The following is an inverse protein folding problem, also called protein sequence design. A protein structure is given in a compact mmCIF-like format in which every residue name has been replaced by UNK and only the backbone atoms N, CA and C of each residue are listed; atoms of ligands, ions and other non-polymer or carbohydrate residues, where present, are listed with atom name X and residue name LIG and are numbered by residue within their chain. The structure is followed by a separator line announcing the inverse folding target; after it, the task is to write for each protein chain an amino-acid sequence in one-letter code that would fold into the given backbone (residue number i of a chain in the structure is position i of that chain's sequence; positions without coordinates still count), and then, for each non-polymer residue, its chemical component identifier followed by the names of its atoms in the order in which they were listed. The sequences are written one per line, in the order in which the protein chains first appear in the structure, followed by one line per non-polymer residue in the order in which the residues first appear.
data_IF_220935512948
#
_entry.id   IF_220935512948
#
_cell.length_a   1.000
_cell.length_b   1.000
_cell.length_c   1.000
_cell.angle_alpha   90.00
_cell.angle_beta   90.00
_cell.angle_gamma   90.00
#
_symmetry.space_group_name_H-M   'P 1'
#
loop_
_entity.id
_entity.type
_entity.pdbx_description
1 polymer ?
#
# COMPACT_ATOMS: atom_id res chain seq x y z
N UNK A 1 2.56 -85.07 17.81
CA UNK A 1 1.32 -84.48 17.57
C UNK A 1 1.41 -82.45 18.38
N UNK A 2 1.31 -82.95 19.35
CA UNK A 2 1.78 -81.29 20.54
C UNK A 2 2.97 -80.46 19.71
N UNK A 3 3.92 -80.68 19.67
CA UNK A 3 5.07 -79.47 18.74
C UNK A 3 4.17 -78.88 17.86
N UNK A 4 3.70 -79.59 16.64
CA UNK A 4 3.35 -79.68 15.26
C UNK A 4 2.28 -78.76 15.31
N UNK A 5 1.52 -78.74 16.22
CA UNK A 5 0.05 -77.57 17.08
C UNK A 5 0.96 -76.73 17.29
N UNK A 6 1.71 -76.45 18.25
CA UNK A 6 2.37 -75.06 19.32
C UNK A 6 3.05 -74.23 17.81
N UNK A 7 3.89 -75.10 16.66
CA UNK A 7 4.62 -74.48 15.92
C UNK A 7 3.56 -73.44 14.37
N UNK A 8 2.31 -74.18 14.41
CA UNK A 8 1.26 -73.73 13.78
C UNK A 8 0.84 -72.30 14.40
N UNK A 9 0.67 -72.54 15.74
CA UNK A 9 0.17 -71.52 16.60
C UNK A 9 0.92 -70.29 16.70
N UNK A 10 2.08 -70.55 16.37
CA UNK A 10 3.38 -69.54 16.51
C UNK A 10 3.52 -68.66 15.21
N UNK A 11 3.10 -69.75 14.31
CA UNK A 11 3.26 -69.07 12.35
C UNK A 11 2.48 -68.39 13.10
N UNK A 12 0.92 -68.54 12.97
CA UNK A 12 -0.51 -67.55 12.64
C UNK A 12 0.03 -66.26 13.78
N UNK A 13 -0.03 -66.35 14.94
CA UNK A 13 0.45 -65.31 16.16
C UNK A 13 1.41 -64.22 14.99
N UNK A 14 2.37 -64.96 14.65
CA UNK A 14 3.40 -63.74 14.12
C UNK A 14 2.83 -63.34 12.90
N UNK A 15 1.99 -64.07 11.89
CA UNK A 15 1.19 -63.61 10.65
C UNK A 15 0.41 -62.42 11.28
N UNK A 16 -0.34 -62.60 12.17
CA UNK A 16 -1.41 -61.28 12.74
C UNK A 16 -0.71 -60.52 13.07
N UNK A 17 0.57 -60.55 14.57
CA UNK A 17 1.48 -58.98 14.51
C UNK A 17 2.31 -58.67 13.10
N UNK A 18 2.54 -59.18 12.19
CA UNK A 18 2.75 -58.62 10.85
C UNK A 18 2.09 -57.65 10.36
N UNK A 19 0.93 -58.36 10.17
CA UNK A 19 -0.53 -57.75 9.51
C UNK A 19 -0.61 -56.25 10.61
N UNK A 20 -0.95 -56.44 11.35
CA UNK A 20 -1.36 -55.16 12.62
C UNK A 20 -0.18 -54.47 12.13
N UNK A 21 1.01 -54.68 12.27
CA UNK A 21 2.05 -53.35 12.30
C UNK A 21 1.93 -53.14 10.52
N UNK A 22 1.84 -54.01 9.38
CA UNK A 22 1.48 -53.24 8.14
C UNK A 22 0.22 -52.40 8.50
N UNK A 23 -0.83 -52.42 9.04
CA UNK A 23 -1.83 -51.79 9.13
C UNK A 23 -1.46 -50.36 9.86
N UNK A 24 -0.76 -50.58 10.75
CA UNK A 24 -0.33 -49.27 11.71
C UNK A 24 0.35 -48.47 10.76
N UNK A 25 1.21 -49.19 9.94
CA UNK A 25 2.62 -48.30 8.99
C UNK A 25 1.64 -47.70 8.02
N UNK A 26 0.16 -48.15 7.28
CA UNK A 26 -0.64 -47.23 6.28
C UNK A 26 -1.45 -46.26 6.92
N UNK A 27 -1.89 -46.82 8.13
CA UNK A 27 -2.63 -45.88 8.75
C UNK A 27 -2.08 -44.20 9.27
N UNK A 28 -0.43 -44.73 9.72
CA UNK A 28 0.40 -43.60 9.97
C UNK A 28 0.51 -42.72 8.52
N UNK A 29 1.19 -43.29 7.72
CA UNK A 29 1.08 -42.61 6.60
C UNK A 29 0.25 -42.12 5.44
N UNK A 30 -0.93 -42.63 5.96
CA UNK A 30 -2.22 -42.06 4.87
C UNK A 30 -2.21 -40.47 6.49
N UNK A 31 -2.41 -40.58 7.71
CA UNK A 31 -2.83 -39.50 8.63
C UNK A 31 -1.67 -38.55 8.16
N UNK A 32 -0.59 -38.67 7.95
CA UNK A 32 1.34 -37.71 7.60
C UNK A 32 0.19 -37.06 6.21
N UNK A 33 0.12 -38.04 4.83
CA UNK A 33 -0.17 -37.65 3.46
C UNK A 33 -1.23 -36.27 3.85
N UNK A 34 -2.69 -36.75 5.02
CA UNK A 34 -3.29 -35.77 4.95
C UNK A 34 -3.07 -34.33 5.52
N UNK A 35 -2.56 -34.71 7.00
CA UNK A 35 -1.81 -33.43 7.44
C UNK A 35 -1.33 -32.82 6.83
N UNK A 36 -0.02 -33.31 5.60
CA UNK A 36 0.65 -32.61 4.40
C UNK A 36 -0.20 -31.85 2.97
N UNK A 37 -1.58 -32.85 2.76
CA UNK A 37 -2.41 -31.81 1.51
C UNK A 37 -3.25 -30.85 2.23
N UNK A 38 -3.39 -30.66 3.69
CA UNK A 38 -4.56 -29.53 4.09
C UNK A 38 -3.26 -28.54 4.58
N UNK A 39 -2.13 -28.71 5.00
CA UNK A 39 -0.93 -27.77 5.15
C UNK A 39 -0.89 -27.10 3.82
N UNK A 40 -0.95 -27.99 2.53
CA UNK A 40 -0.23 -27.55 1.36
C UNK A 40 -1.73 -26.70 0.71
N UNK A 41 -2.82 -26.86 1.37
CA UNK A 41 -4.10 -26.09 0.93
C UNK A 41 -4.14 -24.57 1.39
N UNK A 42 -3.84 -24.92 2.51
CA UNK A 42 -3.82 -23.22 3.60
C UNK A 42 -3.09 -22.59 3.33
N UNK A 43 -1.31 -22.74 2.76
CA UNK A 43 -0.41 -22.17 2.44
C UNK A 43 -0.88 -21.19 0.97
N UNK A 44 -1.62 -22.36 0.01
CA UNK A 44 -1.96 -21.95 -1.28
C UNK A 44 -2.71 -20.74 -1.28
N UNK A 45 -3.82 -21.19 -0.43
CA UNK A 45 -4.95 -19.88 0.02
C UNK A 45 -4.56 -18.70 0.46
N UNK A 46 -3.40 -18.52 1.55
CA UNK A 46 -3.21 -17.46 2.00
C UNK A 46 -2.05 -16.59 1.10
N UNK A 47 -1.72 -16.88 0.00
CA UNK A 47 -0.59 -16.55 -0.82
C UNK A 47 -2.18 -15.85 -2.39
N UNK A 48 -2.84 -16.32 -1.99
CA UNK A 48 -4.04 -15.86 -2.85
C UNK A 48 -5.32 -14.97 -2.20
N UNK A 49 -5.13 -14.79 -1.01
CA UNK A 49 -5.54 -14.04 -0.15
C UNK A 49 -5.17 -12.68 -0.14
N UNK A 50 -6.90 -12.14 -0.07
CA UNK A 50 -6.64 -10.01 0.27
C UNK A 50 -7.75 -10.25 1.37
N UNK A 51 -7.26 -9.90 2.10
CA UNK A 51 -8.43 -10.52 3.38
C UNK A 51 -8.87 -8.72 3.21
N UNK A 52 -8.41 -7.87 2.95
CA UNK A 52 -9.49 -6.53 3.34
C UNK A 52 -9.37 -5.63 1.70
N UNK A 53 -9.09 -6.44 0.70
CA UNK A 53 -9.74 -6.21 -0.51
C UNK A 53 -8.76 -4.78 -0.98
N UNK A 54 -7.95 -4.43 -0.73
CA UNK A 54 -6.98 -3.13 -1.14
C UNK A 54 -6.08 -3.20 -2.23
N UNK A 55 -5.95 -4.48 -2.99
CA UNK A 55 -5.08 -4.98 -3.65
C UNK A 55 -3.91 -5.66 -3.80
N UNK A 56 -3.57 -5.53 -2.60
CA UNK A 56 -2.25 -6.09 -1.72
C UNK A 56 -2.78 -7.87 -0.95
N UNK A 57 -2.26 -9.00 -1.48
CA UNK A 57 -2.61 -10.02 -1.15
C UNK A 57 -1.75 -10.27 0.40
N UNK A 58 -2.46 -10.87 1.49
CA UNK A 58 -2.20 -10.98 2.80
C UNK A 58 -0.49 -11.21 2.71
N UNK A 59 -0.02 -12.69 2.08
CA UNK A 59 1.63 -12.34 2.02
C UNK A 59 2.14 -11.04 1.86
N UNK A 60 2.13 -10.18 0.74
CA UNK A 60 2.20 -9.25 0.41
C UNK A 60 2.07 -7.80 1.32
N UNK A 61 1.63 -7.91 2.02
CA UNK A 61 1.19 -6.57 3.21
C UNK A 61 2.60 -7.84 4.16
N UNK A 62 2.90 -8.87 4.58
CA UNK A 62 3.63 -9.46 5.58
C UNK A 62 4.92 -9.38 5.11
N UNK A 63 5.37 -9.01 3.64
CA UNK A 63 6.54 -8.76 3.18
C UNK A 63 6.56 -6.91 3.28
N UNK A 64 5.76 -6.37 3.31
CA UNK A 64 5.73 -4.92 3.30
C UNK A 64 6.06 -4.24 4.77
N UNK A 65 4.68 -5.38 5.64
CA UNK A 65 5.03 -4.98 6.88
C UNK A 65 3.90 -4.43 7.16
N UNK A 66 2.89 -4.23 6.38
CA UNK A 66 1.65 -3.31 6.43
C UNK A 66 0.69 -4.16 7.22
N UNK A 67 -0.71 -3.95 7.70
CA UNK A 67 -1.50 -5.03 8.57
C UNK A 67 -2.85 -5.38 7.31
N UNK A 68 -2.58 -6.62 6.81
CA UNK A 68 -3.56 -7.56 5.77
C UNK A 68 -4.99 -8.02 6.09
N UNK A 69 -5.72 -6.77 7.49
CA UNK A 69 -6.53 -6.65 7.96
C UNK A 69 -7.30 -5.40 7.78
N UNK A 70 -6.16 -4.07 7.22
CA UNK A 70 -6.55 -2.54 7.38
C UNK A 70 -5.87 -2.25 5.72
N UNK A 71 -7.14 -1.92 5.04
CA UNK A 71 -6.88 -1.53 3.60
C UNK A 71 -5.82 -0.20 3.72
N UNK A 72 -5.51 0.77 4.59
CA UNK A 72 -5.14 1.80 4.81
C UNK A 72 -4.48 2.23 6.21
N UNK A 73 -3.24 1.54 6.24
CA UNK A 73 -1.95 1.14 7.19
C UNK A 73 -1.98 1.99 8.17
N UNK A 74 -1.57 3.17 7.20
CA UNK A 74 -1.22 4.82 8.47
C UNK A 74 -2.25 5.42 8.52
N UNK A 75 -3.33 4.93 7.69
CA UNK A 75 -4.50 5.83 8.37
C UNK A 75 -4.77 7.32 7.71
N UNK A 76 -4.16 7.68 6.62
CA UNK A 76 -3.93 9.06 6.00
C UNK A 76 -5.32 9.18 4.63
N UNK A 77 -5.54 7.34 4.25
CA UNK A 77 -7.19 7.74 3.37
C UNK A 77 -6.92 7.51 2.02
N UNK A 78 -5.29 6.93 1.85
CA UNK A 78 -5.14 6.35 0.58
C UNK A 78 -4.53 4.75 0.77
N UNK A 79 -4.94 3.98 0.24
CA UNK A 79 -4.66 2.58 0.57
C UNK A 79 -3.12 1.66 0.20
N UNK A 80 -3.25 1.10 1.20
CA UNK A 80 -1.78 0.24 0.81
C UNK A 80 -1.75 0.11 -0.83
N UNK A 81 -2.40 -0.62 -1.05
CA UNK A 81 -2.39 -1.35 -2.56
C UNK A 81 -2.04 0.21 -3.60
N UNK A 82 -2.77 1.01 -3.03
CA UNK A 82 -2.31 2.30 -4.46
C UNK A 82 -0.96 3.05 -3.97
N UNK A 83 -0.83 2.77 -2.67
CA UNK A 83 0.22 3.30 -2.28
C UNK A 83 2.10 2.75 -3.11
N UNK A 84 1.64 1.39 -2.94
CA UNK A 84 2.67 0.73 -3.24
C UNK A 84 2.53 0.43 -4.86
N UNK A 85 1.54 0.58 -5.27
CA UNK A 85 1.47 1.58 -6.65
C UNK A 85 1.81 2.46 -7.26
N UNK A 86 1.90 3.75 -6.66
CA UNK A 86 1.77 5.09 -6.52
C UNK A 86 3.75 4.97 -6.04
N UNK A 87 4.28 4.07 -5.82
CA UNK A 87 5.82 4.72 -5.11
C UNK A 87 5.69 5.27 -3.89
N UNK A 88 4.41 5.75 -3.37
CA UNK A 88 4.75 6.21 -1.78
C UNK A 88 4.63 4.95 -0.91
N UNK A 89 4.67 5.07 0.85
CA UNK A 89 5.44 4.42 1.72
C UNK A 89 3.64 4.32 2.32
N UNK A 90 3.37 2.87 2.37
CA UNK A 90 2.45 2.81 3.08
C UNK A 90 2.59 2.64 4.38
N UNK A 91 3.02 2.76 5.38
CA UNK A 91 4.17 2.84 6.36
C UNK A 91 3.39 4.38 6.78
N UNK A 92 3.83 5.37 6.49
CA UNK A 92 4.18 6.55 6.37
C UNK A 92 3.10 7.62 5.56
N UNK A 93 2.46 8.04 7.03
CA UNK A 93 0.98 8.91 6.31
C UNK A 93 1.37 10.24 5.47
N UNK A 94 2.87 10.75 5.30
CA UNK A 94 3.55 11.77 4.67
C UNK A 94 4.62 11.33 3.77
N UNK A 95 4.55 10.77 2.90
CA UNK A 95 5.58 9.69 2.04
C UNK A 95 7.32 10.69 1.61
N UNK A 96 6.59 12.28 1.74
CA UNK A 96 7.91 12.68 1.57
C UNK A 96 8.44 14.27 2.26
N UNK A 97 7.61 14.35 3.53
CA UNK A 97 7.53 15.04 4.60
C UNK A 97 7.37 16.39 4.41
N UNK A 98 6.46 16.67 3.55
CA UNK A 98 6.25 17.93 3.40
C UNK A 98 5.09 19.00 4.09
N UNK A 99 4.78 17.96 5.23
CA UNK A 99 3.56 18.62 6.19
C UNK A 99 2.02 17.97 5.00
N UNK A 100 2.26 17.52 4.13
CA UNK A 100 0.45 17.03 3.75
C UNK A 100 0.87 15.73 3.27
N UNK A 101 -0.44 15.06 4.25
CA UNK A 101 -0.71 13.19 4.14
C UNK A 101 -0.99 12.71 2.67
N UNK A 102 -0.22 12.00 2.14
CA UNK A 102 -0.39 11.38 0.77
C UNK A 102 -1.97 10.94 0.24
N UNK A 103 -2.28 10.63 1.37
CA UNK A 103 -4.05 10.77 0.79
C UNK A 103 -4.75 12.08 0.59
N UNK A 104 -3.83 13.11 1.08
CA UNK A 104 -4.96 14.34 0.47
C UNK A 104 -4.00 15.18 -0.41
N UNK A 105 -2.82 14.97 -0.47
CA UNK A 105 -1.95 15.58 -2.03
C UNK A 105 -2.53 14.64 -3.12
N UNK A 106 -3.10 13.66 -3.32
CA UNK A 106 -3.51 12.47 -3.96
C UNK A 106 -5.09 13.20 -4.45
N UNK A 107 -5.79 14.04 -3.52
CA UNK A 107 -7.29 14.42 -3.52
C UNK A 107 -6.94 16.09 -4.35
N UNK A 108 -5.96 16.54 -3.85
CA UNK A 108 -5.44 17.76 -4.80
C UNK A 108 -4.85 17.92 -6.06
N UNK A 109 -4.36 16.30 -5.89
CA UNK A 109 -3.70 15.22 -7.15
C UNK A 109 -1.70 16.47 -7.14
N UNK A 110 -1.27 16.65 -6.14
CA UNK A 110 0.04 16.77 -5.70
C UNK A 110 0.19 15.38 -6.09
N UNK A 111 1.76 15.02 -6.04
CA UNK A 111 2.70 14.10 -5.82
C UNK A 111 3.22 13.56 -4.25
N UNK A 112 2.55 12.38 -4.06
CA UNK A 112 2.93 11.95 -2.55
C UNK A 112 4.41 11.68 -2.38
N UNK A 113 5.04 11.67 -3.32
CA UNK A 113 6.31 11.40 -3.19
C UNK A 113 7.71 12.61 -3.71
N UNK A 114 7.30 14.04 -4.15
CA UNK A 114 7.52 15.25 -4.19
C UNK A 114 7.44 16.14 -3.69
N UNK A 115 8.16 16.58 -2.73
CA UNK A 115 7.18 17.83 -1.75
C UNK A 115 7.58 18.95 -1.99
N UNK A 116 7.07 19.26 -3.44
CA UNK A 116 7.03 20.47 -4.12
C UNK A 116 6.81 20.25 -5.32
N UNK A 117 5.81 19.98 -5.91
CA UNK A 117 4.75 19.51 -7.23
C UNK A 117 5.23 19.86 -8.34
N UNK A 118 5.01 21.07 -8.32
CA UNK A 118 5.21 22.02 -9.23
C UNK A 118 6.44 22.71 -9.98
N UNK A 119 7.49 22.62 -8.56
CA UNK A 119 8.58 23.28 -8.28
C UNK A 119 9.23 24.16 -8.38
N UNK A 120 8.44 25.31 -7.41
CA UNK A 120 8.59 27.07 -7.75
C UNK A 120 9.33 26.99 -6.30
N UNK A 121 9.61 26.02 -5.43
CA UNK A 121 10.21 26.49 -4.60
C UNK A 121 9.48 26.60 -2.84
N UNK A 122 7.93 26.65 -2.96
CA UNK A 122 7.27 26.13 -1.79
C UNK A 122 6.71 24.87 -1.92
N UNK A 123 6.35 23.98 -0.22
CA UNK A 123 6.18 22.60 -0.41
C UNK A 123 4.89 22.84 -0.83
N UNK A 124 4.36 21.47 -0.86
CA UNK A 124 2.55 21.81 -1.28
C UNK A 124 1.86 21.62 -0.26
N UNK A 125 2.34 20.81 1.14
CA UNK A 125 2.14 21.45 2.35
C UNK A 125 1.92 22.59 3.22
N UNK A 126 2.96 23.42 2.92
CA UNK A 126 2.90 24.92 2.84
C UNK A 126 1.82 25.81 2.26
N UNK A 127 2.05 25.35 0.96
CA UNK A 127 0.86 26.25 0.70
C UNK A 127 -0.80 25.90 0.81
N UNK A 128 -0.85 24.35 1.28
CA UNK A 128 -2.23 24.08 1.14
C UNK A 128 -2.47 24.51 2.94
N UNK A 129 -1.35 24.61 4.10
CA UNK A 129 -1.58 24.81 5.01
C UNK A 129 -1.39 26.22 5.88
N UNK A 130 0.09 27.14 5.30
CA UNK A 130 0.38 28.04 5.53
C UNK A 130 -0.12 29.56 4.29
N UNK A 131 0.06 29.44 2.83
CA UNK A 131 -0.48 30.21 2.30
C UNK A 131 -1.51 29.41 1.08
N UNK A 132 -2.80 29.76 1.74
CA UNK A 132 -3.89 29.56 1.21
C UNK A 132 -3.96 30.13 -0.25
N UNK A 133 -3.24 31.00 -0.75
CA UNK A 133 -3.54 31.83 -1.64
C UNK A 133 -3.07 31.02 -2.75
N UNK A 134 -1.83 30.40 -2.74
CA UNK A 134 -1.38 29.64 -3.94
C UNK A 134 -1.69 28.52 -4.02
N UNK A 135 -1.53 28.12 -4.88
CA UNK A 135 -1.61 26.48 -6.02
C UNK A 135 -0.63 25.75 -6.12
N UNK A 136 -0.26 24.20 -4.98
CA UNK A 136 0.34 23.55 -5.70
C UNK A 136 0.97 23.06 -6.43
N UNK A 137 0.17 23.38 -7.75
CA UNK A 137 0.16 22.81 -8.89
C UNK A 137 0.55 23.80 -10.28
N UNK A 138 0.79 24.92 -9.60
CA UNK A 138 0.83 25.52 -10.63
C UNK A 138 2.21 27.01 -9.50
N UNK A 139 3.26 27.00 -10.43
CA UNK A 139 4.24 27.83 -10.27
C UNK A 139 4.08 29.40 -10.05
N UNK A 140 3.00 30.21 -10.36
CA UNK A 140 2.39 31.35 -10.87
C UNK A 140 1.05 31.35 -10.45
N UNK A 141 0.55 31.54 -9.43
CA UNK A 141 -0.97 30.81 -9.36
C UNK A 141 -1.85 32.50 -9.57
N UNK A 142 -1.93 33.34 -10.26
CA UNK A 142 -1.97 34.47 -10.51
C UNK A 142 -1.84 34.79 -12.12
N UNK A 143 -0.61 34.25 -12.91
CA UNK A 143 -0.09 34.31 -14.19
C UNK A 143 0.43 35.41 -14.05
N UNK A 144 0.69 36.51 -13.14
CA UNK A 144 1.34 37.73 -13.41
C UNK A 144 2.58 37.77 -13.72
N UNK A 145 3.47 36.71 -13.58
CA UNK A 145 4.90 36.54 -14.19
C UNK A 145 6.39 36.20 -12.97
N UNK A 146 5.74 36.76 -11.80
CA UNK A 146 6.35 35.95 -10.59
C UNK A 146 5.89 34.26 -9.76
N UNK A 147 7.08 34.04 -9.62
CA UNK A 147 6.83 32.96 -8.93
C UNK A 147 6.02 33.19 -7.57
N UNK A 148 5.39 32.11 -7.15
CA UNK A 148 4.53 32.12 -5.71
C UNK A 148 5.84 32.48 -4.32
N UNK A 149 6.79 31.88 -4.61
CA UNK A 149 7.81 31.77 -3.50
C UNK A 149 8.42 33.26 -3.13
N UNK A 150 8.18 33.82 -4.69
CA UNK A 150 8.60 35.16 -4.51
C UNK A 150 7.64 36.61 -4.62
N UNK A 151 6.33 35.84 -5.01
CA UNK A 151 5.27 36.38 -5.39
C UNK A 151 4.49 37.58 -3.95
N UNK A 152 4.78 39.15 -3.48
CA UNK A 152 3.89 39.43 -2.53
C UNK A 152 2.58 39.69 -2.73
N UNK A 153 1.86 39.07 -3.71
CA UNK A 153 0.28 39.11 -4.07
C UNK A 153 -0.16 38.15 -4.95
N UNK A 154 0.11 36.57 -4.61
CA UNK A 154 -0.27 35.58 -5.11
C UNK A 154 -1.83 35.26 -5.85
N UNK A 155 -2.19 36.58 -5.25
CA UNK A 155 -3.99 35.99 -5.64
C UNK A 155 -4.13 36.97 -6.25
N UNK A 156 -3.58 38.30 -6.19
CA UNK A 156 -3.87 39.27 -7.26
C UNK A 156 -3.05 39.49 -8.91
N UNK A 157 -4.13 39.15 -9.78
CA UNK A 157 -3.59 39.34 -11.16
C UNK A 157 -3.52 40.62 -11.47
N UNK A 158 -2.03 41.09 -12.34
CA UNK A 158 -1.86 42.09 -12.41
C UNK A 158 -2.70 43.44 -12.46
N UNK A 159 -2.83 44.34 -11.09
CA UNK A 159 -3.68 45.23 -11.50
C UNK A 159 -3.12 46.16 -12.71
N UNK A 160 -4.21 46.34 -13.92
CA UNK A 160 -3.80 47.31 -14.62
C UNK A 160 -3.19 48.04 -14.56
N UNK A 161 -1.81 48.28 -14.67
CA UNK A 161 -1.31 49.47 -14.57
C UNK A 161 -2.31 50.65 -15.06
N UNK A 162 -2.81 51.40 -14.01
CA UNK A 162 -3.95 52.52 -14.95
C UNK A 162 -2.91 53.46 -15.97
N UNK A 163 -4.01 53.22 -16.78
CA UNK A 163 -4.02 53.63 -18.38
C UNK A 163 -3.24 54.94 -18.12
N UNK A 164 -2.09 55.38 -19.00
CA UNK A 164 -1.63 56.89 -18.54
C UNK A 164 -2.32 57.65 -18.71
N UNK A 165 -3.32 59.26 -18.01
CA UNK A 165 -3.92 59.72 -18.08
C UNK A 165 -4.15 60.20 -20.01
N UNK A 166 -4.71 59.89 -20.39
CA UNK A 166 -4.46 60.41 -21.70
C UNK A 166 -4.58 61.69 -22.02
N UNK A 167 -2.88 62.32 -22.64
CA UNK A 167 -2.42 63.68 -22.49
C UNK A 167 -3.77 64.53 -23.08
N UNK A 168 -4.14 65.25 -22.48
CA UNK A 168 -5.00 65.78 -23.04
C UNK A 168 -4.87 67.13 -24.54
N UNK A 169 -5.77 66.32 -25.79
CA UNK A 169 -5.54 66.77 -26.75
C UNK A 169 -4.99 68.82 -26.98
N UNK A 170 -4.33 69.07 -27.71
CA UNK A 170 -4.00 70.21 -27.83
C UNK A 170 -5.43 70.82 -28.27
N UNK A 171 -5.71 71.71 -27.64
CA UNK A 171 -7.00 72.56 -27.98
C UNK A 171 -6.74 73.31 -28.83
N UNK A 172 -7.50 73.81 -30.37
CA UNK A 172 -6.79 73.94 -31.63
C UNK A 172 -7.35 75.71 -31.50
#
# INVERSE_FOLDING_TARGET
IAAAEVAAAAAKAAAETATADARAMIETATAQARAAAETATAEAIAVALDSDRDGLTDRREADLGTDPMAADTDGDGLNDGLEVNNTSDPLKRDSDDDGLDDGEERRRGTNPIVADTDGDGLLDGEEVNEAPFTNPRERDTDGDGLLDNVDPAPDELPTPTPLPTPTPLPTP
#
